data_IF_583146259561
#
_entry.id   IF_583146259561
#
_cell.length_a   1.000
_cell.length_b   1.000
_cell.length_c   1.000
_cell.angle_alpha   90.00
_cell.angle_beta   90.00
_cell.angle_gamma   90.00
#
_symmetry.space_group_name_H-M   'P 1'
#
loop_
_entity.id
_entity.type
_entity.pdbx_description
1 polymer ?
#
# COMPACT_ATOMS: atom_id res chain seq x y z
N UNK A 1 -5.22 -16.29 -44.61
CA UNK A 1 -4.74 -16.38 -42.97
C UNK A 1 -5.30 -15.47 -42.36
N UNK A 2 -5.98 -15.53 -41.53
CA UNK A 2 -6.52 -14.67 -40.76
C UNK A 2 -6.17 -14.74 -38.78
N UNK A 3 -6.09 -13.78 -38.60
CA UNK A 3 -5.80 -13.33 -37.07
C UNK A 3 -5.06 -14.41 -36.09
N UNK A 4 -4.15 -14.40 -36.06
CA UNK A 4 -2.80 -15.15 -34.98
C UNK A 4 -2.65 -14.22 -33.83
N UNK A 5 -3.60 -14.63 -32.62
CA UNK A 5 -3.55 -14.22 -31.27
C UNK A 5 -2.07 -13.16 -31.22
N UNK A 6 -3.12 -11.83 -31.01
CA UNK A 6 -2.26 -10.56 -30.81
C UNK A 6 -2.47 -10.13 -29.24
N UNK A 7 -1.53 -10.96 -28.54
CA UNK A 7 -1.39 -10.11 -27.06
C UNK A 7 -1.03 -8.70 -27.19
N UNK A 8 -1.13 -7.50 -25.99
CA UNK A 8 -0.37 -6.79 -25.81
C UNK A 8 -1.02 -6.42 -24.28
N UNK A 9 0.31 -5.77 -23.70
CA UNK A 9 0.14 -5.90 -22.33
C UNK A 9 0.57 -4.37 -22.08
N UNK A 10 -0.17 -3.82 -21.56
CA UNK A 10 0.10 -2.20 -21.36
C UNK A 10 0.62 -2.06 -19.88
N UNK A 11 1.78 -1.33 -19.55
CA UNK A 11 2.36 -1.72 -18.20
C UNK A 11 3.05 -0.42 -18.24
N UNK A 12 4.01 -0.11 -17.34
CA UNK A 12 4.68 0.84 -16.69
C UNK A 12 5.77 -0.48 -16.20
N UNK A 13 7.14 0.12 -16.72
CA UNK A 13 7.92 -0.96 -16.19
C UNK A 13 8.62 -1.18 -14.45
N UNK A 14 8.55 -0.12 -13.48
CA UNK A 14 8.61 -0.02 -12.32
C UNK A 14 7.10 -0.70 -11.50
N UNK A 15 6.00 -1.41 -11.92
CA UNK A 15 5.05 -1.76 -11.38
C UNK A 15 5.39 -3.41 -11.28
N UNK A 16 4.97 -3.24 -10.06
CA UNK A 16 4.75 -4.97 -9.40
C UNK A 16 3.47 -5.80 -10.09
N UNK A 17 2.72 -5.08 -10.09
CA UNK A 17 1.41 -5.59 -10.44
C UNK A 17 1.33 -6.53 -12.19
N UNK A 18 2.13 -5.47 -13.11
CA UNK A 18 2.63 -5.57 -14.64
C UNK A 18 4.00 -6.93 -14.24
N UNK A 19 4.13 -6.76 -13.67
CA UNK A 19 5.38 -8.27 -13.14
C UNK A 19 4.90 -9.20 -12.83
N UNK A 20 3.47 -9.44 -12.46
CA UNK A 20 2.83 -10.56 -12.16
C UNK A 20 2.42 -10.85 -13.50
N UNK A 21 1.91 -10.40 -14.35
CA UNK A 21 1.47 -10.63 -15.42
C UNK A 21 2.31 -11.16 -16.68
N UNK A 22 3.29 -10.33 -16.59
CA UNK A 22 4.70 -10.52 -17.07
C UNK A 22 5.52 -11.89 -16.65
N UNK A 23 5.57 -12.53 -15.27
CA UNK A 23 5.78 -13.54 -15.18
C UNK A 23 5.16 -14.69 -15.72
N UNK A 24 3.32 -14.28 -15.21
CA UNK A 24 2.28 -15.56 -15.93
C UNK A 24 2.86 -15.86 -17.47
N UNK A 25 2.71 -14.54 -18.14
CA UNK A 25 2.75 -14.86 -19.45
C UNK A 25 4.42 -15.67 -19.72
N UNK A 26 5.23 -15.27 -18.99
CA UNK A 26 6.64 -16.20 -19.53
C UNK A 26 6.58 -17.49 -18.93
N UNK A 27 6.03 -18.20 -17.55
CA UNK A 27 5.80 -19.18 -17.10
C UNK A 27 5.10 -20.10 -18.39
N UNK A 28 4.18 -19.47 -19.00
CA UNK A 28 3.29 -20.19 -19.67
C UNK A 28 4.19 -20.19 -21.37
N UNK A 29 4.99 -19.62 -21.57
CA UNK A 29 5.91 -19.46 -22.85
C UNK A 29 4.73 -18.75 -23.83
N UNK A 30 3.93 -17.56 -24.02
CA UNK A 30 3.57 -16.88 -24.11
C UNK A 30 3.81 -15.33 -24.74
N UNK A 31 4.15 -15.34 -26.46
CA UNK A 31 4.47 -13.77 -26.36
C UNK A 31 3.62 -12.90 -26.22
N UNK A 32 4.40 -11.42 -26.27
CA UNK A 32 3.14 -10.54 -26.26
C UNK A 32 4.16 -9.46 -26.57
N UNK A 33 3.07 -8.28 -27.11
CA UNK A 33 3.49 -6.76 -27.41
C UNK A 33 4.02 -6.06 -25.88
N UNK A 34 4.65 -5.43 -25.44
CA UNK A 34 4.74 -5.01 -24.20
C UNK A 34 5.11 -3.63 -24.53
N UNK A 35 3.91 -2.92 -24.15
CA UNK A 35 3.34 -1.20 -24.54
C UNK A 35 4.07 -0.30 -22.92
N UNK A 36 4.79 0.71 -22.87
CA UNK A 36 4.94 1.08 -21.74
C UNK A 36 4.57 2.10 -21.95
N UNK A 37 3.83 2.57 -20.58
CA UNK A 37 2.85 4.02 -20.26
C UNK A 37 3.73 4.72 -19.42
N UNK A 38 3.49 5.74 -19.54
CA UNK A 38 3.38 7.36 -18.63
C UNK A 38 2.21 7.41 -17.70
N UNK A 39 2.64 7.00 -16.70
CA UNK A 39 0.93 6.72 -15.88
C UNK A 39 1.23 8.67 -15.30
N UNK A 40 1.83 9.17 -15.97
CA UNK A 40 1.86 10.77 -15.59
C UNK A 40 0.90 11.49 -16.84
N UNK A 41 1.05 11.41 -18.18
CA UNK A 41 0.14 11.20 -19.28
C UNK A 41 -0.43 10.10 -19.79
N UNK A 42 -1.47 9.45 -19.04
CA UNK A 42 -1.26 8.04 -19.47
C UNK A 42 -1.99 7.98 -21.24
N UNK A 43 -1.98 7.07 -22.27
CA UNK A 43 -2.04 6.84 -23.15
C UNK A 43 -3.84 7.01 -23.44
N UNK A 44 -4.37 7.46 -24.92
CA UNK A 44 -5.88 7.12 -24.80
C UNK A 44 -6.04 5.27 -25.11
N UNK A 45 -5.11 5.10 -25.58
CA UNK A 45 -5.32 3.44 -25.38
C UNK A 45 -5.62 2.66 -24.04
N UNK A 46 -4.90 3.32 -23.13
CA UNK A 46 -4.99 2.90 -21.84
C UNK A 46 -6.39 3.54 -21.44
N UNK A 47 -6.94 4.98 -21.11
CA UNK A 47 -7.96 5.26 -21.21
C UNK A 47 -9.04 4.53 -21.25
N UNK A 48 -8.97 4.06 -22.74
CA UNK A 48 -10.37 3.41 -23.59
C UNK A 48 -10.07 1.94 -22.72
N UNK A 49 -8.89 1.25 -22.87
CA UNK A 49 -9.18 -0.21 -22.47
C UNK A 49 -9.55 -0.38 -21.08
N UNK A 50 -9.27 0.68 -20.15
CA UNK A 50 -9.28 0.30 -18.37
C UNK A 50 -9.90 1.77 -18.15
N UNK A 51 -11.24 2.33 -18.71
CA UNK A 51 -11.93 3.37 -18.32
C UNK A 51 -12.00 3.69 -16.92
N UNK A 52 -12.59 2.86 -16.04
CA UNK A 52 -12.99 2.21 -14.99
C UNK A 52 -11.62 3.17 -14.27
N UNK A 53 -10.58 2.35 -13.96
CA UNK A 53 -9.63 2.81 -12.93
C UNK A 53 -8.34 3.28 -13.21
N UNK A 54 -8.09 3.34 -14.47
CA UNK A 54 -6.85 3.87 -15.73
C UNK A 54 -5.91 3.44 -15.28
N UNK A 55 -5.75 2.32 -14.67
CA UNK A 55 -4.60 1.80 -14.13
C UNK A 55 -3.94 1.27 -14.99
N UNK A 56 -2.64 0.06 -15.10
CA UNK A 56 -2.22 -0.83 -15.63
C UNK A 56 -1.60 -1.61 -14.51
N UNK A 57 -1.45 -3.17 -14.83
CA UNK A 57 -1.76 -3.62 -15.75
C UNK A 57 -3.20 -3.64 -16.97
N UNK A 58 -2.70 -3.51 -18.14
CA UNK A 58 -4.12 -4.01 -18.53
C UNK A 58 -3.50 -5.00 -20.20
N UNK A 59 -3.98 -6.21 -20.04
CA UNK A 59 -3.87 -7.57 -21.12
C UNK A 59 -4.84 -6.82 -21.95
N UNK A 60 -4.68 -6.67 -23.75
CA UNK A 60 -5.11 -6.52 -24.58
C UNK A 60 -5.55 -7.80 -25.46
N UNK A 61 -6.28 -8.76 -25.31
CA UNK A 61 -6.16 -10.58 -26.05
C UNK A 61 -7.09 -10.55 -27.19
N UNK A 62 -6.95 -10.40 -28.02
CA UNK A 62 -7.83 -10.41 -29.68
C UNK A 62 -8.55 -9.00 -29.28
N UNK A 63 -7.89 -7.85 -29.34
CA UNK A 63 -8.78 -6.74 -28.94
C UNK A 63 -9.36 -6.48 -27.83
N UNK A 64 -9.55 -7.59 -26.91
CA UNK A 64 -10.59 -7.54 -25.69
C UNK A 64 -9.51 -7.17 -24.36
N UNK A 65 -9.58 -6.21 -23.55
CA UNK A 65 -8.90 -5.39 -22.38
C UNK A 65 -9.52 -6.70 -21.30
N UNK A 66 -8.51 -6.98 -20.21
CA UNK A 66 -8.99 -7.34 -18.92
C UNK A 66 -7.96 -7.13 -18.26
N UNK A 67 -8.45 -6.43 -16.85
CA UNK A 67 -7.66 -5.15 -16.02
C UNK A 67 -7.53 -5.99 -15.09
N UNK A 68 -6.52 -5.63 -13.75
CA UNK A 68 -6.51 -6.06 -12.78
C UNK A 68 -5.45 -7.34 -12.40
N UNK A 69 -4.27 -7.63 -11.93
CA UNK A 69 -3.38 -8.35 -12.17
C UNK A 69 -3.30 -9.76 -11.77
N UNK A 70 -4.35 -9.86 -10.44
CA UNK A 70 -4.89 -11.02 -10.13
C UNK A 70 -5.86 -11.78 -11.13
N UNK A 71 -6.81 -10.90 -11.70
CA UNK A 71 -7.37 -11.21 -13.09
C UNK A 71 -6.87 -11.93 -13.91
N UNK A 72 -6.12 -10.47 -14.41
CA UNK A 72 -5.37 -11.23 -15.68
C UNK A 72 -4.75 -12.59 -15.44
N UNK A 73 -4.10 -12.97 -14.17
CA UNK A 73 -3.12 -13.72 -13.96
C UNK A 73 -4.14 -15.31 -14.44
N UNK A 74 -5.16 -15.19 -13.71
CA UNK A 74 -5.86 -16.28 -13.55
C UNK A 74 -6.47 -16.47 -15.16
N UNK A 75 -7.16 -15.12 -15.86
CA UNK A 75 -7.03 -15.73 -17.56
C UNK A 75 -6.43 -16.33 -17.97
N UNK A 76 -5.20 -15.75 -17.90
CA UNK A 76 -3.76 -16.55 -18.70
C UNK A 76 -3.97 -18.00 -18.22
N UNK A 77 -4.03 -18.59 -17.07
CA UNK A 77 -3.81 -19.89 -16.65
C UNK A 77 -4.84 -20.57 -17.02
N UNK A 78 -6.09 -20.06 -17.84
CA UNK A 78 -7.23 -20.51 -17.88
C UNK A 78 -7.40 -20.80 -19.51
N UNK A 79 -7.08 -19.77 -20.35
CA UNK A 79 -6.69 -19.63 -21.72
C UNK A 79 -5.68 -20.38 -22.73
N UNK A 80 -4.46 -20.21 -21.49
CA UNK A 80 -3.39 -21.22 -21.95
C UNK A 80 -3.31 -22.48 -21.36
N UNK A 81 -4.26 -22.95 -20.81
CA UNK A 81 -4.58 -24.31 -19.68
C UNK A 81 -3.43 -25.33 -20.83
N UNK A 82 -3.26 -25.78 -21.70
CA UNK A 82 -2.51 -26.36 -22.31
C UNK A 82 -0.91 -25.94 -22.55
N UNK A 83 -0.90 -24.45 -22.29
CA UNK A 83 0.77 -24.11 -22.21
C UNK A 83 1.46 -23.87 -21.00
N UNK A 84 2.81 -24.60 -20.67
CA UNK A 84 3.46 -24.54 -19.34
C UNK A 84 2.42 -25.33 -18.78
N UNK A 85 3.20 -24.86 -17.18
CA UNK A 85 2.44 -25.70 -15.99
C UNK A 85 1.22 -24.80 -15.24
N UNK A 86 0.24 -25.55 -15.01
CA UNK A 86 -1.23 -24.67 -13.76
C UNK A 86 -0.64 -23.69 -13.15
N UNK A 87 -1.08 -22.63 -12.84
CA UNK A 87 -1.02 -21.30 -11.94
C UNK A 87 -1.77 -21.93 -10.86
N UNK A 88 -3.11 -22.54 -11.05
CA UNK A 88 -4.14 -22.98 -10.01
C UNK A 88 -4.46 -24.12 -9.94
N UNK A 89 -4.05 -24.80 -8.67
CA UNK A 89 -4.52 -26.46 -8.61
C UNK A 89 -6.31 -26.54 -9.51
N UNK A 90 -6.33 -28.00 -9.24
CA UNK A 90 -7.16 -28.48 -10.74
C UNK A 90 -8.29 -28.46 -9.15
N UNK A 91 -7.80 -29.05 -7.62
CA UNK A 91 -8.77 -29.34 -6.76
C UNK A 91 -9.57 -28.19 -6.05
N UNK A 92 -10.60 -28.05 -5.95
CA UNK A 92 -11.53 -26.47 -6.02
C UNK A 92 -11.15 -25.97 -4.16
N UNK A 93 -10.70 -26.63 -3.26
CA UNK A 93 -9.95 -26.81 -2.17
C UNK A 93 -9.07 -25.71 -2.20
N UNK A 94 -7.90 -26.37 -2.34
CA UNK A 94 -5.75 -26.01 -2.58
C UNK A 94 -6.58 -24.69 -3.60
N UNK A 95 -7.39 -24.67 -4.57
CA UNK A 95 -7.59 -23.38 -5.55
C UNK A 95 -7.81 -22.42 -4.48
N UNK A 96 -8.94 -22.21 -3.76
CA UNK A 96 -9.41 -21.72 -2.82
C UNK A 96 -8.51 -20.89 -2.00
N UNK A 97 -7.36 -21.99 -1.30
CA UNK A 97 -6.18 -21.75 -0.42
C UNK A 97 -5.49 -20.87 -1.17
N UNK A 98 -5.37 -20.96 -2.54
CA UNK A 98 -4.12 -20.23 -3.17
C UNK A 98 -4.63 -19.01 -3.15
N UNK A 99 -6.30 -18.39 -3.26
CA UNK A 99 -6.85 -17.25 -3.83
C UNK A 99 -6.82 -16.57 -2.53
N UNK A 100 -7.01 -17.39 -1.32
CA UNK A 100 -6.99 -16.91 -0.21
C UNK A 100 -5.60 -15.96 0.44
N UNK A 101 -4.35 -16.76 -0.02
CA UNK A 101 -2.71 -16.14 0.22
C UNK A 101 -2.72 -14.97 -1.09
N UNK A 102 -3.52 -15.07 -2.13
CA UNK A 102 -3.23 -14.36 -3.09
C UNK A 102 -3.51 -12.78 -2.39
N UNK A 103 -4.94 -12.89 -2.04
CA UNK A 103 -5.56 -11.90 -1.27
C UNK A 103 -5.03 -11.30 0.08
N UNK A 104 -4.57 -12.24 0.93
CA UNK A 104 -3.50 -12.20 2.10
C UNK A 104 -2.38 -10.99 1.60
N UNK A 105 -1.72 -11.55 0.32
CA UNK A 105 -0.45 -10.78 0.01
C UNK A 105 -1.10 -8.95 -0.28
N UNK A 106 -2.10 -9.67 -0.55
CA UNK A 106 -2.51 -7.92 -1.45
C UNK A 106 -2.68 -6.99 0.02
N UNK A 107 -3.43 -7.55 1.00
CA UNK A 107 -3.98 -6.40 2.11
C UNK A 107 -3.42 -6.30 2.74
N UNK A 108 -2.08 -7.35 3.08
CA UNK A 108 -1.44 -7.36 4.31
C UNK A 108 -0.04 -7.15 3.97
N UNK A 109 0.87 -7.31 2.77
CA UNK A 109 1.97 -7.08 2.03
C UNK A 109 2.00 -6.36 1.57
N UNK A 110 1.36 -5.79 0.28
CA UNK A 110 1.32 -4.78 -0.96
C UNK A 110 0.94 -3.33 -0.38
N UNK A 111 -0.40 -3.61 0.36
CA UNK A 111 -0.85 -2.22 0.60
C UNK A 111 -0.20 -1.66 1.91
N UNK A 112 0.49 -2.62 2.51
CA UNK A 112 1.14 -1.49 3.58
C UNK A 112 2.52 -1.41 2.63
N UNK A 113 2.96 -1.69 2.26
CA UNK A 113 4.54 -1.69 1.50
C UNK A 113 4.04 -0.08 0.34
N UNK A 114 3.22 0.08 0.42
CA UNK A 114 1.99 1.57 -0.45
C UNK A 114 2.58 2.28 0.67
N UNK A 115 2.09 2.20 2.10
CA UNK A 115 2.20 3.27 2.76
C UNK A 115 3.86 3.18 3.37
N UNK A 116 4.80 2.39 3.34
CA UNK A 116 6.39 2.75 3.88
C UNK A 116 6.68 3.67 2.58
N UNK A 117 6.73 2.75 1.13
CA UNK A 117 6.58 4.36 0.20
C UNK A 117 6.31 5.80 0.09
N UNK A 118 5.10 6.07 0.71
CA UNK A 118 4.58 7.15 0.99
C UNK A 118 4.95 7.68 2.24
N UNK A 119 5.25 7.22 3.44
CA UNK A 119 5.71 7.35 4.74
C UNK A 119 6.63 8.84 4.74
N UNK A 120 6.33 9.78 5.67
CA UNK A 120 6.75 10.96 5.59
C UNK A 120 8.02 11.22 6.76
N UNK A 121 7.44 10.16 7.24
CA UNK A 121 8.51 10.24 8.73
C UNK A 121 9.11 9.17 8.98
N UNK A 122 9.92 8.31 9.59
CA UNK A 122 10.52 7.16 9.96
C UNK A 122 9.98 6.38 10.64
N UNK A 123 8.68 6.87 11.91
CA UNK A 123 8.47 6.51 12.21
C UNK A 123 7.09 5.75 11.69
N UNK A 124 6.29 7.01 11.01
CA UNK A 124 5.34 6.35 10.31
C UNK A 124 5.67 4.85 9.47
N UNK A 125 6.94 5.37 8.88
CA UNK A 125 7.58 3.80 8.18
C UNK A 125 7.84 2.78 9.28
N UNK A 126 8.05 2.57 10.04
CA UNK A 126 8.86 1.59 10.75
C UNK A 126 7.16 0.94 11.50
N UNK A 127 6.12 1.55 11.87
CA UNK A 127 4.64 1.50 11.85
C UNK A 127 4.42 0.11 11.01
N UNK A 128 4.62 0.59 9.80
CA UNK A 128 3.81 -0.25 8.20
C UNK A 128 4.66 -1.53 7.92
N UNK A 129 5.85 -1.06 8.56
CA UNK A 129 7.05 -2.26 8.41
C UNK A 129 6.77 -3.38 9.46
N UNK A 130 7.03 -2.62 10.78
CA UNK A 130 6.33 -4.03 11.19
C UNK A 130 4.91 -4.55 10.85
N UNK A 131 3.54 -3.98 10.44
CA UNK A 131 2.97 -4.94 9.92
C UNK A 131 3.32 -5.80 8.63
N UNK A 132 4.39 -5.40 8.05
CA UNK A 132 4.70 -6.42 7.16
C UNK A 132 5.52 -7.48 7.03
N UNK A 133 6.11 -7.31 8.64
CA UNK A 133 6.68 -8.39 9.40
C UNK A 133 5.81 -9.31 9.38
N UNK A 134 5.42 -8.63 10.51
CA UNK A 134 3.57 -9.89 11.00
C UNK A 134 3.14 -10.18 9.78
N UNK A 135 3.11 -10.00 8.86
CA UNK A 135 2.62 -10.56 7.38
C UNK A 135 3.57 -11.47 6.64
N UNK A 136 4.54 -11.37 6.69
CA UNK A 136 5.86 -12.24 6.48
C UNK A 136 5.96 -13.69 7.80
N UNK A 137 5.50 -13.16 8.62
CA UNK A 137 5.39 -14.43 9.51
C UNK A 137 4.28 -15.34 9.41
N UNK A 138 3.30 -14.99 9.14
CA UNK A 138 2.15 -15.81 8.23
C UNK A 138 1.82 -16.23 7.19
N UNK A 139 3.33 -15.63 5.87
CA UNK A 139 3.42 -16.23 4.69
C UNK A 139 3.97 -17.07 4.67
N UNK A 140 5.08 -16.94 5.95
CA UNK A 140 6.26 -18.16 6.06
C UNK A 140 5.42 -19.50 6.68
N UNK A 141 4.17 -19.54 7.35
CA UNK A 141 3.50 -20.60 7.86
C UNK A 141 2.61 -21.26 6.60
N UNK A 142 1.82 -19.79 5.99
CA UNK A 142 1.15 -20.33 4.36
C UNK A 142 2.50 -21.36 3.88
N UNK A 143 3.64 -20.88 3.18
CA UNK A 143 4.43 -21.78 2.36
C UNK A 143 4.67 -23.15 2.89
N UNK A 144 4.89 -22.94 4.33
CA UNK A 144 5.03 -24.81 4.89
C UNK A 144 3.87 -25.40 4.51
N UNK A 145 2.57 -24.85 4.91
CA UNK A 145 1.38 -25.46 4.34
C UNK A 145 1.14 -25.95 3.23
N UNK A 146 1.21 -25.02 2.29
CA UNK A 146 1.07 -24.99 0.76
C UNK A 146 1.94 -25.98 0.22
N UNK A 147 3.27 -26.10 0.67
CA UNK A 147 4.59 -26.60 0.21
C UNK A 147 4.19 -28.19 1.11
N UNK A 148 3.52 -28.64 1.67
CA UNK A 148 3.52 -29.70 2.13
C UNK A 148 4.59 -30.24 3.31
N UNK A 149 5.09 -29.34 3.20
CA UNK A 149 6.63 -28.68 4.26
C UNK A 149 8.06 -28.91 3.47
N UNK A 150 7.79 -29.34 1.81
CA UNK A 150 9.03 -29.29 1.41
C UNK A 150 9.57 -27.65 1.44
N UNK A 151 9.07 -26.66 1.58
CA UNK A 151 9.30 -25.52 1.35
C UNK A 151 9.62 -25.16 -0.19
N UNK A 152 9.24 -25.64 -1.01
CA UNK A 152 9.61 -25.38 -2.57
C UNK A 152 9.06 -24.17 -2.81
N UNK A 153 7.62 -24.15 -3.04
CA UNK A 153 6.79 -23.09 -3.70
C UNK A 153 5.15 -23.35 -3.24
N UNK A 154 4.79 -22.19 -3.35
CA UNK A 154 3.04 -22.13 -2.43
C UNK A 154 2.14 -23.07 -3.30
N UNK A 155 2.93 -23.15 -4.58
CA UNK A 155 2.11 -24.24 -5.37
C UNK A 155 2.51 -25.68 -5.45
N UNK A 156 3.51 -26.02 -4.24
CA UNK A 156 4.27 -26.69 -4.39
C UNK A 156 5.14 -27.65 -4.80
N UNK A 157 5.62 -28.42 -5.45
CA UNK A 157 6.60 -28.75 -6.26
C UNK A 157 7.05 -27.69 -7.43
N UNK A 158 6.26 -26.98 -7.31
CA UNK A 158 6.35 -25.88 -8.83
C UNK A 158 5.81 -24.17 -8.86
N UNK A 159 5.98 -23.38 -9.42
CA UNK A 159 5.46 -22.05 -9.19
C UNK A 159 4.02 -22.17 -9.22
N UNK A 160 3.40 -21.14 -8.47
CA UNK A 160 1.98 -21.58 -8.23
C UNK A 160 1.66 -19.89 -8.81
N UNK A 161 0.12 -19.74 -8.14
CA UNK A 161 -0.46 -18.57 -8.34
C UNK A 161 -0.55 -17.40 -7.29
N UNK A 162 -0.26 -18.30 -6.14
CA UNK A 162 0.83 -17.40 -4.62
C UNK A 162 1.88 -16.82 -4.99
N UNK A 163 2.76 -17.64 -5.74
CA UNK A 163 4.10 -17.25 -6.32
C UNK A 163 4.33 -16.40 -6.99
N UNK A 164 3.56 -16.09 -8.15
CA UNK A 164 3.23 -15.28 -9.53
C UNK A 164 2.95 -14.16 -8.56
N UNK A 165 1.68 -13.66 -7.56
CA UNK A 165 1.68 -12.75 -6.90
C UNK A 165 2.22 -12.08 -6.03
N UNK A 166 3.38 -12.74 -5.28
CA UNK A 166 4.27 -12.78 -4.33
C UNK A 166 5.77 -12.35 -5.28
N UNK A 167 6.06 -13.06 -6.27
CA UNK A 167 6.98 -12.55 -6.87
C UNK A 167 6.92 -11.56 -7.88
N UNK A 168 6.22 -10.96 -8.11
CA UNK A 168 5.45 -9.36 -8.62
C UNK A 168 6.51 -8.19 -7.89
N UNK A 169 6.31 -8.61 -6.29
CA UNK A 169 6.85 -7.62 -5.17
C UNK A 169 8.57 -8.03 -5.26
N UNK A 170 9.21 -8.99 -5.68
CA UNK A 170 10.58 -9.24 -5.29
C UNK A 170 11.58 -8.31 -5.78
N UNK A 171 11.83 -7.72 -7.14
CA UNK A 171 12.62 -6.75 -7.21
C UNK A 171 12.59 -5.51 -6.12
N UNK A 172 10.77 -5.42 -5.69
CA UNK A 172 10.74 -3.96 -4.87
C UNK A 172 11.18 -4.34 -3.46
N UNK A 173 11.20 -5.42 -3.06
CA UNK A 173 11.53 -6.35 -1.46
C UNK A 173 13.38 -6.09 -1.67
N UNK A 174 14.25 -6.71 -2.27
CA UNK A 174 15.30 -6.61 -2.34
C UNK A 174 15.74 -4.54 -2.58
N UNK A 175 15.21 -4.19 -3.11
CA UNK A 175 15.48 -2.77 -3.70
C UNK A 175 14.95 -2.01 -2.00
N UNK A 176 14.07 -2.62 -1.13
CA UNK A 176 13.47 -2.05 0.05
C UNK A 176 15.18 -2.59 1.27
N UNK A 177 15.22 -3.60 0.71
CA UNK A 177 16.19 -4.39 1.98
C UNK A 177 17.67 -3.68 1.75
N UNK A 178 18.02 -3.06 0.34
CA UNK A 178 18.75 -1.69 -0.20
C UNK A 178 18.84 -0.88 0.53
N UNK A 179 17.52 -0.01 0.88
CA UNK A 179 17.34 1.32 1.29
C UNK A 179 17.65 1.25 2.64
N UNK A 180 16.56 0.52 3.30
CA UNK A 180 16.72 0.26 4.77
C UNK A 180 17.80 -0.21 5.52
N UNK A 181 18.36 -1.18 4.91
CA UNK A 181 19.08 -2.32 5.19
C UNK A 181 18.72 -3.34 6.50
N UNK A 182 16.91 -3.85 6.41
CA UNK A 182 16.31 -4.48 7.33
C UNK A 182 15.85 -5.14 5.67
N UNK A 183 16.05 -6.84 6.03
CA UNK A 183 15.48 -8.18 5.27
C UNK A 183 13.82 -8.05 5.82
N UNK A 184 13.41 -7.74 4.56
CA UNK A 184 11.90 -8.02 4.72
C UNK A 184 11.85 -9.62 4.80
N UNK A 185 12.17 -10.14 4.20
CA UNK A 185 12.32 -12.04 4.41
C UNK A 185 13.94 -12.53 4.96
N UNK A 186 14.09 -12.57 6.53
CA UNK A 186 15.47 -12.91 6.44
C UNK A 186 15.53 -14.18 6.79
N UNK A 187 16.26 -15.03 6.72
CA UNK A 187 16.39 -16.54 7.20
C UNK A 187 16.62 -16.96 8.53
N UNK A 188 16.53 -16.30 9.35
CA UNK A 188 16.91 -16.47 11.02
C UNK A 188 15.68 -16.10 11.61
N UNK A 189 14.26 -15.82 10.79
CA UNK A 189 13.21 -15.57 10.90
C UNK A 189 12.10 -16.29 10.07
N UNK A 190 12.48 -16.11 9.25
CA UNK A 190 11.29 -16.59 7.85
C UNK A 190 12.28 -17.68 6.79
N UNK A 191 13.14 -18.78 7.71
CA UNK A 191 13.70 -19.26 6.39
C UNK A 191 13.04 -19.70 5.45
N UNK A 192 11.97 -20.31 5.19
CA UNK A 192 11.23 -20.67 4.04
C UNK A 192 11.35 -19.82 2.85
N UNK A 193 10.53 -18.45 3.45
CA UNK A 193 10.58 -17.24 2.71
C UNK A 193 11.86 -17.10 1.91
N UNK A 194 12.99 -16.72 2.84
CA UNK A 194 14.03 -16.42 2.22
C UNK A 194 15.26 -17.57 1.32
N UNK A 195 14.45 -18.51 1.46
CA UNK A 195 15.06 -19.78 0.49
C UNK A 195 14.47 -19.37 -0.90
N UNK A 196 12.92 -19.44 -0.26
CA UNK A 196 12.08 -19.30 -1.48
C UNK A 196 12.18 -18.14 -2.67
N UNK A 197 12.66 -17.20 -1.86
CA UNK A 197 13.28 -15.45 -2.30
C UNK A 197 14.21 -15.91 -3.72
N UNK A 198 15.58 -16.79 -2.73
CA UNK A 198 16.84 -16.84 -3.39
C UNK A 198 15.71 -18.13 -4.91
N UNK A 199 15.42 -19.19 -4.31
CA UNK A 199 14.84 -20.06 -5.84
C UNK A 199 14.28 -19.44 -6.39
N UNK A 200 13.20 -18.27 -6.42
CA UNK A 200 12.35 -18.01 -7.43
C UNK A 200 13.19 -16.81 -8.28
N UNK A 201 14.19 -16.22 -7.12
CA UNK A 201 14.94 -14.98 -8.38
C UNK A 201 15.79 -16.04 -9.30
N UNK A 202 15.88 -16.99 -9.19
CA UNK A 202 16.74 -18.40 -10.11
C UNK A 202 15.98 -18.51 -11.20
N UNK A 203 14.76 -18.54 -11.27
CA UNK A 203 13.78 -19.08 -12.63
C UNK A 203 14.02 -18.20 -13.85
N UNK A 204 13.81 -18.53 -15.02
CA UNK A 204 14.24 -17.80 -16.09
C UNK A 204 13.05 -16.85 -16.67
N UNK A 205 12.11 -17.65 -16.11
CA UNK A 205 10.90 -16.58 -16.14
C UNK A 205 10.76 -15.46 -15.53
N UNK A 206 11.75 -15.51 -13.91
CA UNK A 206 11.98 -14.20 -13.38
C UNK A 206 12.86 -13.26 -13.65
N UNK A 207 14.21 -13.91 -13.73
CA UNK A 207 15.34 -13.09 -14.26
C UNK A 207 14.82 -12.35 -15.96
N UNK A 208 13.93 -12.95 -16.29
CA UNK A 208 13.73 -12.18 -18.01
C UNK A 208 12.43 -10.75 -17.30
N UNK A 209 12.12 -11.04 -16.41
CA UNK A 209 10.88 -9.82 -15.80
C UNK A 209 11.29 -9.32 -15.07
N UNK A 210 12.13 -9.64 -13.64
CA UNK A 210 12.23 -8.82 -12.62
C UNK A 210 12.77 -7.30 -12.89
N UNK A 211 12.94 -6.38 -12.69
CA UNK A 211 13.55 -5.37 -12.18
C UNK A 211 14.92 -5.28 -11.93
N UNK A 212 16.12 -5.08 -12.85
CA UNK A 212 17.28 -4.26 -11.78
C UNK A 212 17.00 -3.74 -10.38
N UNK A 213 18.03 -4.85 -9.57
CA UNK A 213 17.91 -4.07 -8.05
C UNK A 213 18.12 -2.68 -8.07
N UNK A 214 19.39 -2.15 -8.62
CA UNK A 214 20.31 -0.69 -8.35
C UNK A 214 18.73 -0.10 -9.09
N UNK A 215 18.37 0.23 -10.23
CA UNK A 215 17.55 0.70 -10.98
C UNK A 215 16.07 0.52 -10.01
N UNK A 216 15.83 -0.25 -9.46
CA UNK A 216 14.62 -0.18 -8.73
C UNK A 216 14.87 0.37 -7.38
N UNK A 217 16.23 0.67 -6.79
CA UNK A 217 16.78 1.39 -5.80
C UNK A 217 16.54 3.05 -6.29
N UNK A 218 16.93 3.24 -7.43
CA UNK A 218 17.14 4.52 -7.82
C UNK A 218 15.49 5.38 -8.10
N UNK A 219 14.78 3.95 -8.65
CA UNK A 219 13.22 4.77 -8.45
C UNK A 219 12.76 5.08 -7.60
N UNK A 220 12.95 3.90 -6.26
CA UNK A 220 12.30 4.04 -5.56
C UNK A 220 12.72 5.14 -4.53
N UNK A 221 13.77 5.58 -4.69
CA UNK A 221 14.55 6.86 -4.08
C UNK A 221 13.96 8.13 -4.74
N UNK A 222 14.04 8.18 -6.04
CA UNK A 222 13.28 9.18 -6.83
C UNK A 222 11.57 9.29 -6.77
N UNK A 223 10.93 8.32 -6.42
CA UNK A 223 9.59 8.89 -6.10
C UNK A 223 9.98 9.04 -4.86
N UNK A 224 10.37 8.47 -3.43
CA UNK A 224 10.29 9.26 -2.56
C UNK A 224 10.68 10.86 -2.34
N UNK A 225 11.83 11.32 -3.02
CA UNK A 225 12.28 12.67 -3.24
C UNK A 225 11.44 13.41 -3.40
N UNK A 226 10.50 12.84 -4.81
CA UNK A 226 9.26 13.54 -4.98
C UNK A 226 8.59 13.77 -4.61
N UNK A 227 8.02 12.69 -3.72
CA UNK A 227 6.80 12.81 -2.73
C UNK A 227 6.99 13.50 -1.42
N UNK A 228 8.24 13.33 -0.91
CA UNK A 228 8.77 14.84 0.41
C UNK A 228 8.61 16.51 -0.36
N UNK A 229 8.82 16.49 -1.63
CA UNK A 229 9.07 17.94 -2.31
C UNK A 229 7.27 18.06 -2.46
N UNK A 230 6.43 17.15 -2.81
CA UNK A 230 4.81 17.31 -3.30
C UNK A 230 4.28 17.82 -1.88
N UNK A 231 4.85 16.77 -1.29
CA UNK A 231 4.26 16.96 0.57
C UNK A 231 4.78 18.77 1.45
N UNK A 232 6.00 19.14 0.82
CA UNK A 232 6.79 20.32 1.42
C UNK A 232 5.64 21.26 0.30
N UNK A 233 5.62 20.86 -0.75
CA UNK A 233 4.68 22.01 -1.99
C UNK A 233 2.97 22.13 -1.77
N UNK A 234 2.44 21.12 -0.97
CA UNK A 234 1.41 21.73 -0.26
C UNK A 234 1.39 22.35 1.14
N UNK A 235 2.35 22.05 2.01
CA UNK A 235 2.69 23.04 3.32
C UNK A 235 2.74 24.60 2.74
N UNK A 236 3.94 24.49 1.60
CA UNK A 236 4.30 25.42 1.13
C UNK A 236 3.31 26.94 0.74
N UNK A 237 2.07 26.74 0.36
CA UNK A 237 1.01 27.59 -0.17
C UNK A 237 0.09 28.12 1.18
N UNK A 238 0.50 27.24 2.91
CA UNK A 238 -0.54 26.98 3.88
C UNK A 238 0.57 28.29 4.47
N UNK A 239 1.40 28.50 4.24
CA UNK A 239 2.50 29.47 4.99
C UNK A 239 2.71 30.86 4.22
N UNK A 240 1.95 31.25 2.63
CA UNK A 240 2.18 32.57 2.45
C UNK A 240 0.96 33.26 1.46
N UNK A 241 -0.20 32.63 1.81
CA UNK A 241 -1.29 32.96 0.98
C UNK A 241 -2.75 32.87 2.05
N UNK A 242 -2.60 33.77 3.20
CA UNK A 242 -4.10 34.66 3.57
C UNK A 242 -3.54 35.89 4.27
N UNK A 243 -3.34 36.79 3.26
CA UNK A 243 -3.68 38.16 3.10
C UNK A 243 -5.15 38.56 3.24
N UNK A 244 -5.53 37.97 3.83
CA UNK A 244 -7.71 38.56 3.74
C UNK A 244 -8.12 38.02 5.26
N UNK A 245 -9.00 38.93 5.57
CA UNK A 245 -9.27 39.02 6.91
C UNK A 245 -10.42 37.89 7.45
N UNK A 246 -10.82 36.68 6.49
CA UNK A 246 -12.04 36.01 6.63
C UNK A 246 -11.27 34.78 7.19
N UNK A 247 -12.06 33.81 8.03
CA UNK A 247 -12.13 32.50 8.42
C UNK A 247 -12.06 31.43 7.47
N UNK A 248 -11.35 30.86 6.70
CA UNK A 248 -11.38 29.90 5.99
C UNK A 248 -11.26 28.41 6.70
N UNK A 249 -11.91 27.20 5.31
CA UNK A 249 -12.31 26.06 5.96
C UNK A 249 -11.33 25.43 6.72
N UNK A 250 -9.90 25.94 6.17
CA UNK A 250 -8.48 25.14 7.17
C UNK A 250 -8.37 25.89 8.45
N UNK A 251 -8.88 27.05 9.03
CA UNK A 251 -9.34 27.99 9.96
C UNK A 251 -10.30 27.36 10.73
N UNK A 252 -11.66 26.75 10.38
CA UNK A 252 -12.60 25.95 10.96
C UNK A 252 -11.68 24.79 11.44
N UNK A 253 -11.11 23.85 10.43
CA UNK A 253 -10.64 22.77 11.10
C UNK A 253 -9.66 22.57 11.84
N UNK A 254 -8.48 23.67 11.83
CA UNK A 254 -7.13 24.08 13.14
C UNK A 254 -8.55 24.68 14.33
N UNK A 255 -9.14 25.37 14.66
CA UNK A 255 -10.70 25.96 15.66
C UNK A 255 -10.64 24.29 16.29
N UNK A 256 -10.89 23.08 15.54
CA UNK A 256 -11.61 22.05 15.74
C UNK A 256 -10.58 21.51 16.36
N UNK A 257 -9.46 21.39 16.30
CA UNK A 257 -8.37 20.57 16.87
C UNK A 257 -7.92 21.55 17.74
N UNK A 258 -7.66 22.71 18.24
CA UNK A 258 -7.36 23.83 19.10
C UNK A 258 -8.45 23.32 20.25
N UNK A 259 -10.28 22.72 19.98
CA UNK A 259 -11.16 22.47 20.97
C UNK A 259 -10.80 21.36 21.38
N UNK A 260 -10.01 19.94 20.47
CA UNK A 260 -9.70 19.15 21.05
C UNK A 260 -8.94 18.71 21.96
N UNK A 261 -7.93 19.17 21.48
CA UNK A 261 -6.64 19.56 22.75
C UNK A 261 -6.97 20.14 23.93
N UNK A 262 -7.59 21.02 23.74
CA UNK A 262 -8.05 21.71 25.57
C UNK A 262 -8.73 20.96 26.13
N UNK A 263 -9.93 20.37 25.37
CA UNK A 263 -10.46 19.56 26.37
C UNK A 263 -9.70 18.53 26.84
N UNK A 264 -9.45 17.77 25.86
CA UNK A 264 -7.85 16.93 26.64
C UNK A 264 -7.19 16.98 27.76
N UNK A 265 -6.45 18.26 27.34
CA UNK A 265 -6.10 18.96 28.67
C UNK A 265 -6.75 18.86 29.91
N UNK A 266 -7.96 19.40 29.76
CA UNK A 266 -9.09 20.19 30.98
C UNK A 266 -9.65 18.34 31.67
N UNK A 267 -9.61 17.57 30.70
CA UNK A 267 -10.38 15.85 31.24
C UNK A 267 -8.83 15.12 32.18
N UNK A 268 -7.69 14.98 31.03
CA UNK A 268 -6.92 14.77 31.67
C UNK A 268 -5.39 14.93 32.46
N UNK A 269 -5.73 16.38 32.46
CA UNK A 269 -4.41 17.27 33.59
C UNK A 269 -3.45 17.02 32.76
N UNK A 270 -2.97 16.55 31.59
CA UNK A 270 -1.89 16.22 30.74
C UNK A 270 -1.95 17.95 30.02
N UNK A 271 -1.07 18.50 30.04
CA UNK A 271 -0.65 19.76 29.13
C UNK A 271 -0.48 19.12 27.99
N UNK A 272 -0.99 18.98 27.24
CA UNK A 272 -0.62 18.33 26.10
C UNK A 272 -0.39 19.82 24.66
N UNK A 273 -1.33 20.56 25.38
CA UNK A 273 -0.60 22.12 24.74
C UNK A 273 0.28 22.94 25.25
N UNK A 274 1.54 22.83 24.65
CA UNK A 274 2.83 23.13 24.23
C UNK A 274 3.43 23.99 23.02
N UNK A 275 3.24 24.99 23.09
CA UNK A 275 3.85 25.65 22.16
C UNK A 275 5.11 25.25 20.97
N UNK A 276 5.79 24.73 22.06
CA UNK A 276 6.82 23.51 21.20
C UNK A 276 6.90 22.50 20.58
N UNK A 277 5.67 22.05 20.83
CA UNK A 277 5.28 20.65 20.06
C UNK A 277 4.01 21.03 19.27
N UNK A 278 3.41 22.16 19.20
CA UNK A 278 1.91 22.76 18.36
C UNK A 278 1.90 23.94 18.16
N UNK A 279 2.69 24.36 17.05
CA UNK A 279 3.37 25.37 17.03
C UNK A 279 2.26 26.17 16.06
N UNK A 280 1.66 25.48 15.25
CA UNK A 280 0.92 26.00 14.76
C UNK A 280 -0.55 26.17 15.38
N UNK A 281 -0.97 25.69 16.31
CA UNK A 281 -2.16 25.75 17.20
C UNK A 281 -1.73 27.51 18.26
N UNK A 282 -0.15 27.65 18.41
CA UNK A 282 -0.24 28.81 19.24
C UNK A 282 -0.50 29.98 18.05
N UNK A 283 0.11 30.10 17.01
CA UNK A 283 0.29 31.11 15.82
C UNK A 283 -1.44 31.59 15.70
N UNK A 284 -2.29 30.72 15.97
CA UNK A 284 -3.68 30.60 15.30
C UNK A 284 -4.51 31.21 16.37
N UNK A 285 -4.06 30.83 17.58
CA UNK A 285 -4.66 31.28 19.23
C UNK A 285 -4.22 32.75 18.85
N UNK A 286 -2.99 33.53 18.74
CA UNK A 286 -2.49 34.62 18.74
C UNK A 286 -2.97 35.24 18.29
N UNK A 287 -3.44 34.66 16.94
CA UNK A 287 -3.85 35.58 15.63
C UNK A 287 -5.79 35.77 15.50
N UNK A 288 -6.24 34.97 16.19
CA UNK A 288 -7.73 34.49 15.77
C UNK A 288 -8.39 34.65 17.73
N UNK A 289 -7.92 34.11 18.58
CA UNK A 289 -8.55 33.74 19.81
C UNK A 289 -9.14 35.32 20.40
N UNK A 290 -9.00 36.45 19.73
CA UNK A 290 -9.60 37.61 20.18
C UNK A 290 -11.03 37.46 19.71
N UNK A 291 -11.45 37.02 18.25
CA UNK A 291 -12.44 37.06 17.55
C UNK A 291 -13.59 36.53 18.47
N UNK A 292 -14.91 36.73 18.14
CA UNK A 292 -16.24 36.41 18.88
C UNK A 292 -16.70 34.85 18.27
N UNK A 293 -16.44 34.77 17.13
CA UNK A 293 -16.65 33.25 16.83
C UNK A 293 -15.69 32.04 17.30
N UNK A 294 -14.43 32.87 17.55
CA UNK A 294 -13.52 32.15 17.87
C UNK A 294 -13.64 31.66 19.22
N UNK A 295 -14.02 32.43 20.05
CA UNK A 295 -14.68 32.59 21.59
C UNK A 295 -15.86 31.75 21.99
N UNK A 296 -16.93 32.03 20.66
CA UNK A 296 -18.03 31.30 20.80
C UNK A 296 -17.77 29.85 20.88
N UNK A 297 -16.71 29.01 19.75
CA UNK A 297 -16.52 27.75 19.72
C UNK A 297 -15.59 27.46 21.02
N UNK A 298 -14.93 28.31 21.73
CA UNK A 298 -14.04 27.97 22.73
C UNK A 298 -15.27 27.36 23.81
N UNK A 299 -16.08 28.41 24.33
CA UNK A 299 -17.33 28.41 25.26
C UNK A 299 -17.93 27.33 25.32
N UNK A 300 -18.73 26.74 23.45
CA UNK A 300 -18.92 25.65 23.87
C UNK A 300 -18.30 24.51 23.87
N UNK A 301 -16.53 24.67 23.59
CA UNK A 301 -16.45 23.08 24.20
C UNK A 301 -16.46 23.45 25.90
N UNK A 302 -16.27 24.39 26.16
CA UNK A 302 -15.79 24.48 28.01
C UNK A 302 -17.25 24.04 28.58
N UNK A 303 -18.67 24.03 27.90
CA UNK A 303 -19.80 23.48 28.26
C UNK A 303 -19.92 21.99 28.19
N UNK A 304 -19.24 21.23 26.88
CA UNK A 304 -19.45 20.27 26.78
C UNK A 304 -18.46 19.71 27.61
N UNK A 305 -17.33 19.79 28.17
CA UNK A 305 -16.16 19.60 29.17
C UNK A 305 -16.97 19.21 30.00
N UNK A 306 -17.35 20.58 30.98
CA UNK A 306 -18.33 20.65 32.19
C UNK A 306 -19.40 19.34 32.17
N UNK A 307 -20.03 20.04 30.95
CA UNK A 307 -21.16 18.81 31.13
C UNK A 307 -20.38 17.04 31.19
N UNK A 308 -19.34 16.58 30.63
CA UNK A 308 -18.61 15.27 30.90
C UNK A 308 -18.30 15.24 32.25
N UNK A 309 -17.39 16.29 32.70
CA UNK A 309 -17.10 15.71 34.22
C UNK A 309 -18.51 15.78 34.83
N UNK A 310 -19.62 16.32 34.74
CA UNK A 310 -20.92 16.23 35.49
C UNK A 310 -21.14 14.32 35.07
N UNK A 311 -21.51 14.00 34.14
CA UNK A 311 -21.49 12.69 33.77
C UNK A 311 -20.82 11.90 34.56
N UNK A 312 -19.26 11.74 34.61
CA UNK A 312 -18.60 10.84 34.87
C UNK A 312 -18.35 10.45 36.33
N UNK A 313 -18.95 12.16 36.98
CA UNK A 313 -18.92 12.77 38.53
C UNK A 313 -20.19 12.02 38.65
N UNK A 314 -21.38 11.77 38.61
CA UNK A 314 -22.52 11.29 38.57
C UNK A 314 -22.30 9.68 38.18
N UNK A 315 -21.44 9.42 37.70
CA UNK A 315 -21.14 7.53 37.06
C UNK A 315 -20.58 6.90 38.66
N UNK A 316 -19.35 8.27 38.62
CA UNK A 316 -18.63 7.58 40.34
C UNK A 316 -19.46 7.37 41.33
N UNK A 317 -20.61 7.89 41.43
CA UNK A 317 -21.23 8.19 42.63
C UNK A 317 -22.31 6.79 42.75
N UNK A 318 -22.80 6.48 41.19
CA UNK A 318 -23.74 5.61 41.09
C UNK A 318 -22.99 4.22 41.40
N UNK A 319 -21.83 3.89 41.20
CA UNK A 319 -21.01 2.57 41.03
C UNK A 319 -21.12 1.88 39.76
N UNK A 320 -21.82 2.53 38.88
CA UNK A 320 -22.29 1.13 37.60
C UNK A 320 -20.69 0.93 37.01
N UNK A 321 -20.05 -0.02 37.48
CA UNK A 321 -18.73 -0.42 36.49
C UNK A 321 -19.26 -1.14 35.07
N UNK A 322 -18.96 -0.85 33.89
CA UNK A 322 -19.80 -1.47 32.68
C UNK A 322 -18.21 -2.18 32.77
N UNK A 323 -18.43 -3.51 32.47
CA UNK A 323 -17.53 -4.58 31.58
C UNK A 323 -18.01 -4.22 29.84
#
# INVERSE_FOLDING_TARGET
MAGRNEQKLLGNWASAYVTRVKLALHLKGVTYDYVEEDLRNKSDLLLESNPVHKTVPVLIHNGRPICESQIIVQYIDEVFSGDGESLLPADPHERAVARFWAAYIEDKLVAPWEKVFRAKTEEERAVWMKQMFVAADALEGGLKECSKGKGCFFGGDSVGYVDVVLGGAVSFVHANDVITGAKLFDAARTPLLAAWLERFGELDAAKAVLQDVERAVEHTKMVQARNAVTGATQLRPLMLSSGGDSVGYVDVVLGGAVSFVHANDVITGAKLFDAARTPLLAVWLERFGELDAAKAVLQDVERAVEHTKMVQARNAVTGASSH
#
